data_IF_608387469327
#
_entry.id   IF_608387469327
#
_cell.length_a   1.000
_cell.length_b   1.000
_cell.length_c   1.000
_cell.angle_alpha   90.00
_cell.angle_beta   90.00
_cell.angle_gamma   90.00
#
_symmetry.space_group_name_H-M   'P 1'
#
loop_
_entity.id
_entity.type
_entity.pdbx_description
1 polymer ?
#
# COMPACT_ATOMS: atom_id res chain seq x y z
N UNK A 1 2.41 6.88 13.91
CA UNK A 1 1.87 5.65 13.57
C UNK A 1 1.64 5.73 11.41
N UNK A 2 2.79 5.02 11.34
CA UNK A 2 2.51 5.05 9.40
C UNK A 2 1.72 3.44 9.03
N UNK A 3 0.17 3.77 9.20
CA UNK A 3 -0.54 2.65 8.59
C UNK A 3 0.58 2.66 7.42
N UNK A 4 1.15 1.01 7.13
CA UNK A 4 1.70 1.26 5.75
C UNK A 4 0.85 0.79 4.97
N UNK A 5 0.40 1.47 4.33
CA UNK A 5 -0.90 1.72 3.06
C UNK A 5 -0.37 0.68 1.72
N UNK A 6 -1.19 -0.38 1.89
CA UNK A 6 -0.81 -1.54 0.94
C UNK A 6 -1.33 -0.55 -0.41
N UNK A 7 -0.48 -0.96 -2.01
CA UNK A 7 -0.94 -0.32 -3.06
C UNK A 7 -0.98 -1.44 -3.75
N UNK A 8 -1.74 -1.76 -4.68
CA UNK A 8 -1.72 -2.84 -5.73
C UNK A 8 -1.86 -1.72 -7.10
N UNK A 9 -0.79 -1.69 -7.79
CA UNK A 9 -0.44 -0.85 -9.20
C UNK A 9 -0.17 -0.99 -10.87
N UNK A 10 -0.76 -0.91 -12.02
CA UNK A 10 0.03 -1.73 -12.46
C UNK A 10 0.68 -0.41 -12.95
N UNK A 11 0.83 1.05 -12.72
CA UNK A 11 1.74 1.97 -13.08
C UNK A 11 2.63 2.00 -12.54
N UNK A 12 3.57 2.44 -13.38
CA UNK A 12 5.50 2.45 -12.83
C UNK A 12 5.63 3.65 -12.53
N UNK A 13 4.89 4.56 -12.76
CA UNK A 13 4.78 5.89 -11.96
C UNK A 13 4.28 6.24 -10.43
N UNK A 14 5.87 6.18 -9.73
CA UNK A 14 5.68 6.25 -8.16
C UNK A 14 4.84 7.01 -7.39
N UNK A 15 4.10 6.71 -6.96
CA UNK A 15 3.37 7.05 -5.63
C UNK A 15 3.86 8.79 -5.12
N UNK A 16 3.38 9.91 -5.74
CA UNK A 16 2.85 11.03 -5.35
C UNK A 16 2.44 11.52 -3.78
N UNK A 17 2.35 12.09 -3.58
CA UNK A 17 2.20 12.96 -2.31
C UNK A 17 0.68 12.77 -2.47
N UNK A 18 0.12 13.68 -3.46
CA UNK A 18 -1.32 13.40 -3.78
C UNK A 18 -1.79 12.05 -4.09
N UNK A 19 -1.04 11.36 -4.15
CA UNK A 19 -1.89 9.19 -4.34
C UNK A 19 -1.99 8.87 -3.03
N UNK A 20 -0.97 9.26 -2.03
CA UNK A 20 -1.23 9.20 -0.46
C UNK A 20 -2.34 9.77 -0.05
N UNK A 21 -2.65 11.00 -0.02
CA UNK A 21 -3.76 11.69 0.67
C UNK A 21 -4.97 11.21 -0.05
N UNK A 22 -5.00 11.01 -1.02
CA UNK A 22 -6.19 10.59 -1.82
C UNK A 22 -6.68 9.16 -1.07
N UNK A 23 -5.77 8.24 -1.16
CA UNK A 23 -5.43 7.16 -0.33
C UNK A 23 -6.46 7.03 1.06
N UNK A 24 -5.85 8.11 1.87
CA UNK A 24 -6.54 8.10 3.20
C UNK A 24 -7.71 8.81 3.19
N UNK A 25 -7.80 9.57 2.35
CA UNK A 25 -9.24 10.33 2.48
C UNK A 25 -10.47 9.22 1.83
N UNK A 26 -10.10 8.32 0.92
CA UNK A 26 -10.50 7.15 0.29
C UNK A 26 -10.70 6.21 1.78
N UNK A 27 -9.87 5.68 2.87
CA UNK A 27 -9.94 4.24 3.18
C UNK A 27 -11.01 5.21 4.32
N UNK A 28 -10.71 6.55 4.63
CA UNK A 28 -11.89 7.27 5.90
C UNK A 28 -13.40 7.36 5.44
N UNK A 29 -13.56 7.95 3.91
CA UNK A 29 -14.49 7.81 3.79
C UNK A 29 -15.20 6.49 3.61
N UNK A 30 -14.72 5.20 3.34
CA UNK A 30 -15.15 4.09 3.73
C UNK A 30 -15.59 3.93 5.09
N UNK A 31 -14.29 4.19 5.43
CA UNK A 31 -14.87 3.70 6.94
C UNK A 31 -15.34 4.40 7.88
N UNK A 32 -16.32 5.79 7.20
CA UNK A 32 -17.34 5.75 7.87
C UNK A 32 -18.58 5.85 7.49
N UNK A 33 -18.50 5.02 6.02
CA UNK A 33 -19.69 4.63 5.42
C UNK A 33 -19.83 3.19 5.92
N UNK A 34 -19.31 2.43 6.68
CA UNK A 34 -19.26 1.23 6.89
C UNK A 34 -19.29 0.99 8.37
N UNK A 35 -19.16 2.28 9.33
CA UNK A 35 -19.86 2.75 10.58
C UNK A 35 -21.28 3.01 10.50
N UNK A 36 -21.51 4.13 9.68
CA UNK A 36 -22.35 4.64 9.91
C UNK A 36 -23.65 4.03 9.66
N UNK A 37 -23.54 2.71 8.89
CA UNK A 37 -24.83 1.50 8.42
C UNK A 37 -26.29 2.40 7.66
N UNK A 38 -26.03 3.64 7.20
CA UNK A 38 -26.26 4.43 5.81
C UNK A 38 -26.56 4.01 4.76
N UNK A 39 -25.86 3.49 4.26
CA UNK A 39 -25.68 2.80 2.86
C UNK A 39 -26.07 0.98 2.53
N UNK A 40 -26.76 0.40 2.05
CA UNK A 40 -27.42 -0.96 1.70
C UNK A 40 -25.35 -1.44 1.24
N UNK A 41 -25.08 -2.12 2.31
CA UNK A 41 -23.85 -2.12 2.70
C UNK A 41 -22.66 -2.28 1.65
N UNK A 42 -21.40 -1.44 1.93
CA UNK A 42 -20.51 -2.00 0.50
C UNK A 42 -20.28 -3.05 0.28
N UNK A 43 -20.75 -3.51 -1.06
CA UNK A 43 -20.52 -4.68 -1.67
C UNK A 43 -19.28 -4.80 -2.74
N UNK A 44 -18.75 -5.81 -2.43
CA UNK A 44 -17.27 -6.06 -3.19
C UNK A 44 -17.91 -6.11 -4.61
N UNK A 45 -17.38 -5.66 -5.80
CA UNK A 45 -17.80 -5.45 -7.07
C UNK A 45 -17.85 -6.44 -7.51
N UNK A 46 -17.03 -7.63 -6.76
CA UNK A 46 -16.51 -9.32 -7.98
C UNK A 46 -17.66 -10.11 -7.24
N UNK A 47 -17.72 -10.14 -6.01
CA UNK A 47 -18.57 -11.35 -5.90
C UNK A 47 -20.43 -10.55 -5.03
N UNK A 48 -20.52 -9.19 -5.15
CA UNK A 48 -21.41 -8.49 -4.38
C UNK A 48 -21.70 -8.87 -3.23
N UNK A 49 -20.93 -9.47 -2.15
CA UNK A 49 -21.05 -9.66 -0.90
C UNK A 49 -20.63 -8.70 -0.11
N UNK A 50 -21.78 -8.39 1.28
CA UNK A 50 -21.07 -6.79 1.58
C UNK A 50 -20.19 -7.06 2.47
N UNK A 51 -18.85 -5.84 2.39
CA UNK A 51 -17.88 -5.69 2.90
C UNK A 51 -17.79 -4.93 4.17
N UNK A 52 -18.09 -5.62 5.66
CA UNK A 52 -18.04 -5.08 6.97
C UNK A 52 -17.16 -4.37 7.93
N UNK A 53 -15.92 -4.98 7.04
CA UNK A 53 -15.00 -5.17 8.16
C UNK A 53 -13.74 -4.99 6.89
N UNK A 54 -12.40 -4.52 7.56
CA UNK A 54 -11.03 -4.79 6.86
C UNK A 54 -10.65 -6.44 7.15
N UNK A 55 -9.79 -6.42 6.41
CA UNK A 55 -9.06 -6.24 4.82
C UNK A 55 -9.81 -6.33 4.34
N UNK A 56 -10.22 -5.27 3.16
CA UNK A 56 -10.51 -5.00 1.90
C UNK A 56 -9.52 -4.35 0.78
N UNK A 57 -9.68 -3.99 -0.42
CA UNK A 57 -9.01 -2.67 -0.82
C UNK A 57 -10.19 -1.97 -1.89
N UNK A 58 -9.23 -0.76 -1.94
CA UNK A 58 -10.50 0.47 -2.65
C UNK A 58 -9.79 0.65 -3.93
N UNK A 59 -10.48 1.05 -5.09
CA UNK A 59 -9.73 1.87 -5.85
C UNK A 59 -9.93 2.60 -6.11
N UNK A 60 -8.69 3.70 -6.31
CA UNK A 60 -8.47 5.27 -6.32
C UNK A 60 -8.87 6.23 -7.47
N UNK A 61 -9.05 5.19 -8.53
CA UNK A 61 -9.21 6.24 -9.77
C UNK A 61 -10.50 5.92 -10.54
N UNK A 62 -11.78 4.92 -10.14
CA UNK A 62 -12.94 4.88 -10.29
C UNK A 62 -13.45 6.13 -9.73
N UNK A 63 -14.78 6.45 -9.80
CA UNK A 63 -15.71 7.82 -9.76
C UNK A 63 -16.47 7.23 -8.39
N UNK A 64 -16.44 6.47 -8.59
CA UNK A 64 -17.60 5.69 -7.37
C UNK A 64 -16.86 4.61 -6.82
N UNK A 65 -17.38 4.74 -5.62
CA UNK A 65 -16.49 4.09 -4.44
C UNK A 65 -16.88 2.24 -4.76
N UNK A 66 -15.50 2.07 -5.29
CA UNK A 66 -15.16 0.79 -5.47
C UNK A 66 -14.42 -0.21 -4.70
N UNK A 67 -15.12 -1.19 -3.74
CA UNK A 67 -14.58 -2.19 -3.35
C UNK A 67 -14.12 -3.29 -3.65
N UNK A 68 -13.33 -4.34 -3.50
CA UNK A 68 -12.73 -5.44 -3.45
C UNK A 68 -12.86 -6.29 -1.76
N UNK A 69 -13.41 -7.70 -1.76
CA UNK A 69 -13.19 -8.06 -0.53
C UNK A 69 -11.89 -8.79 -0.41
N UNK A 70 -10.94 -8.94 0.16
CA UNK A 70 -9.60 -9.59 0.66
C UNK A 70 -9.62 -10.78 -0.48
N UNK A 71 -10.95 -11.88 0.01
CA UNK A 71 -10.94 -13.35 -1.12
C UNK A 71 -10.52 -12.68 -2.25
N UNK A 72 -11.48 -12.00 -3.20
CA UNK A 72 -11.80 -11.86 -4.30
C UNK A 72 -10.42 -11.23 -4.73
N UNK A 73 -9.51 -10.22 -3.92
CA UNK A 73 -8.13 -9.38 -4.28
C UNK A 73 -7.71 -10.78 -4.72
N UNK A 74 -7.51 -11.68 -3.16
CA UNK A 74 -6.25 -12.31 -3.05
C UNK A 74 -6.68 -13.45 -4.48
N UNK A 75 -7.31 -13.85 -4.81
CA UNK A 75 -7.64 -14.79 -6.52
C UNK A 75 -6.83 -13.80 -7.58
N UNK A 76 -7.00 -12.22 -7.57
CA UNK A 76 -6.71 -12.12 -8.85
C UNK A 76 -4.97 -11.66 -8.44
N UNK A 77 -4.51 -11.19 -7.69
CA UNK A 77 -3.22 -11.50 -7.15
C UNK A 77 -2.48 -12.82 -7.38
N UNK A 78 -3.37 -13.93 -6.89
CA UNK A 78 -2.62 -15.27 -7.72
C UNK A 78 -2.65 -15.46 -8.84
N UNK A 79 -3.71 -15.20 -9.57
CA UNK A 79 -3.77 -15.15 -11.10
C UNK A 79 -2.75 -13.95 -11.77
N UNK A 80 -2.33 -13.01 -11.33
CA UNK A 80 -2.07 -11.92 -11.31
C UNK A 80 -2.43 -11.02 -12.94
N UNK A 81 -3.50 -11.23 -12.92
CA UNK A 81 -4.42 -10.82 -14.25
C UNK A 81 -4.31 -8.91 -14.19
N UNK A 82 -3.92 -8.44 -13.40
CA UNK A 82 -3.49 -7.18 -13.67
C UNK A 82 -2.43 -6.51 -13.83
N UNK A 83 -1.28 -7.93 -14.03
CA UNK A 83 -0.24 -7.48 -14.45
C UNK A 83 -0.44 -7.25 -16.19
N UNK A 84 -1.12 -8.20 -16.82
CA UNK A 84 -1.24 -8.67 -18.40
C UNK A 84 -2.26 -7.31 -19.14
N UNK A 85 -3.36 -7.07 -17.83
CA UNK A 85 -3.94 -5.69 -18.14
C UNK A 85 -3.12 -4.68 -18.52
N UNK A 86 -2.45 -4.14 -19.90
CA UNK A 86 -2.18 -2.94 -20.07
C UNK A 86 -3.23 -1.79 -21.02
N UNK A 87 -4.47 -1.98 -20.90
CA UNK A 87 -5.74 -1.45 -20.88
C UNK A 87 -6.64 -1.69 -20.65
N UNK A 88 -7.76 -1.09 -20.46
CA UNK A 88 -9.01 -1.09 -19.71
C UNK A 88 -9.84 -1.83 -20.43
N UNK A 89 -10.15 -3.18 -19.92
CA UNK A 89 -11.49 -3.83 -20.96
C UNK A 89 -12.82 -3.25 -20.83
N UNK A 90 -13.05 -2.40 -22.16
CA UNK A 90 -14.15 -1.79 -22.33
C UNK A 90 -15.87 -2.10 -21.76
N UNK A 91 -15.58 -3.58 -20.74
CA UNK A 91 -16.95 -3.69 -20.61
C UNK A 91 -16.66 -4.32 -19.22
N UNK A 92 -16.16 -3.94 -18.40
CA UNK A 92 -15.69 -4.57 -17.05
C UNK A 92 -16.72 -3.39 -16.03
N UNK A 93 -17.44 -3.79 -14.62
CA UNK A 93 -17.40 -3.39 -13.95
C UNK A 93 -16.11 -2.15 -13.27
N UNK A 94 -15.42 -2.87 -13.12
CA UNK A 94 -13.76 -2.48 -13.05
C UNK A 94 -12.87 -2.85 -13.57
N UNK A 95 -11.72 -2.12 -13.69
CA UNK A 95 -10.44 -1.90 -14.16
C UNK A 95 -9.47 -2.35 -13.58
N UNK A 96 -8.58 -3.50 -13.72
CA UNK A 96 -7.47 -4.15 -13.05
C UNK A 96 -6.74 -3.66 -13.24
N UNK A 97 -6.05 -2.65 -13.99
CA UNK A 97 -4.95 -1.71 -13.98
C UNK A 97 -4.86 -0.70 -13.16
N UNK A 98 -6.48 -0.24 -12.76
CA UNK A 98 -6.31 0.64 -11.66
C UNK A 98 -5.75 0.54 -10.71
N UNK A 99 -5.09 1.40 -9.73
CA UNK A 99 -4.22 1.43 -8.62
C UNK A 99 -5.50 1.06 -7.50
N UNK A 100 -5.82 0.03 -6.39
CA UNK A 100 -5.80 0.03 -5.39
C UNK A 100 -5.36 0.12 -4.25
N UNK A 101 -6.00 0.78 -3.05
CA UNK A 101 -5.11 0.53 -1.74
C UNK A 101 -6.20 -0.34 -0.89
N UNK A 102 -5.06 -1.02 0.52
CA UNK A 102 -5.71 -1.67 1.07
C UNK A 102 -6.09 -1.05 2.65
N UNK A 103 -7.35 -1.25 2.72
CA UNK A 103 -7.28 -0.71 4.09
C UNK A 103 -6.51 -2.19 5.16
N UNK A 104 -5.91 -1.54 6.36
CA UNK A 104 -5.22 -2.39 7.46
C UNK A 104 -5.85 -3.87 7.82
N UNK A 105 -5.25 -5.15 8.39
CA UNK A 105 -6.34 -5.55 8.84
C UNK A 105 -5.98 -4.88 10.76
N UNK A 106 -6.84 -5.10 11.45
CA UNK A 106 -7.03 -4.79 12.71
C UNK A 106 -6.11 -5.59 12.97
N UNK A 107 -5.95 -6.91 13.20
CA UNK A 107 -4.98 -7.42 13.67
C UNK A 107 -3.75 -7.58 13.87
N UNK A 108 -3.58 -7.02 12.56
CA UNK A 108 -1.86 -6.96 12.16
C UNK A 108 -1.58 -5.60 12.75
N UNK A 109 -2.18 -4.70 13.24
CA UNK A 109 -1.43 -3.78 14.33
C UNK A 109 -1.34 -3.93 15.66
N UNK A 110 -1.24 -5.20 16.57
CA UNK A 110 -1.02 -5.83 17.51
C UNK A 110 0.18 -6.49 17.45
N UNK A 111 1.19 -6.48 16.15
CA UNK A 111 2.28 -7.43 15.85
C UNK A 111 2.93 -5.98 15.71
N UNK A 112 4.24 -6.04 16.83
CA UNK A 112 5.44 -5.25 16.44
C UNK A 112 5.31 -3.83 16.79
N UNK A 113 4.53 -3.70 18.11
CA UNK A 113 5.25 -2.63 18.88
C UNK A 113 6.74 -2.42 18.89
N UNK A 114 7.83 -2.74 17.55
CA UNK A 114 8.61 -1.99 17.99
C UNK A 114 9.27 -0.27 18.11
N UNK A 115 9.33 -0.27 19.48
CA UNK A 115 9.83 1.13 19.80
C UNK A 115 9.97 2.28 18.10
N UNK A 116 8.81 2.93 18.16
CA UNK A 116 8.60 4.24 17.14
C UNK A 116 10.11 5.12 16.97
N UNK A 117 11.19 4.87 16.88
CA UNK A 117 12.32 5.83 17.02
C UNK A 117 11.84 7.08 16.77
N UNK A 118 11.96 8.31 17.24
CA UNK A 118 11.57 9.31 16.99
C UNK A 118 12.48 9.99 15.87
N UNK A 119 11.86 11.28 14.91
CA UNK A 119 12.62 11.23 14.05
C UNK A 119 13.77 11.30 13.85
N UNK A 120 14.28 12.34 14.88
CA UNK A 120 15.58 12.46 15.01
C UNK A 120 17.19 11.09 15.76
N UNK A 121 15.93 10.04 16.59
CA UNK A 121 16.74 9.23 16.59
C UNK A 121 16.42 8.15 15.42
N UNK A 122 15.94 8.01 14.42
CA UNK A 122 16.07 7.68 13.06
C UNK A 122 17.22 8.14 12.24
N UNK A 123 17.21 9.68 12.55
CA UNK A 123 18.11 10.41 12.19
C UNK A 123 19.81 9.95 12.44
N UNK A 124 20.04 9.90 13.57
CA UNK A 124 21.14 9.69 14.21
C UNK A 124 21.21 7.84 13.59
N UNK A 125 20.69 7.35 13.72
CA UNK A 125 20.71 5.95 13.41
C UNK A 125 20.94 5.94 12.22
N UNK A 126 20.57 6.75 10.79
CA UNK A 126 20.62 6.69 9.51
C UNK A 126 22.73 7.35 9.04
N UNK A 127 22.74 8.40 9.85
CA UNK A 127 23.82 9.04 10.49
C UNK A 127 25.14 8.36 10.58
N UNK A 128 24.56 7.27 11.92
CA UNK A 128 25.80 6.28 12.43
C UNK A 128 25.98 5.24 11.37
N UNK A 129 24.65 4.79 10.70
CA UNK A 129 25.44 3.82 9.66
C UNK A 129 25.87 4.05 8.16
N UNK A 130 25.81 5.47 7.86
CA UNK A 130 26.18 6.06 7.35
C UNK A 130 27.90 6.26 6.61
N UNK A 131 28.10 6.84 8.56
CA UNK A 131 29.14 6.83 9.30
C UNK A 131 30.26 5.42 8.78
N UNK A 132 29.91 4.40 9.22
CA UNK A 132 30.46 2.97 9.52
C UNK A 132 30.73 2.72 8.39
N UNK A 133 29.82 2.92 7.20
CA UNK A 133 29.50 2.69 5.84
C UNK A 133 31.17 2.96 5.09
N UNK A 134 31.15 4.48 5.20
CA UNK A 134 32.04 5.68 4.54
C UNK A 134 33.45 5.26 5.61
N UNK A 135 33.79 4.75 6.56
CA UNK A 135 34.94 4.13 7.39
C UNK A 135 35.10 3.00 6.77
N UNK A 136 34.09 1.91 6.50
CA UNK A 136 34.59 0.60 5.54
C UNK A 136 35.05 0.94 4.14
N UNK A 137 34.81 2.04 3.19
CA UNK A 137 34.99 2.17 1.64
C UNK A 137 36.57 2.52 2.05
N UNK A 138 36.95 3.85 3.02
CA UNK A 138 38.24 4.36 3.11
C UNK A 138 39.07 3.43 3.37
N UNK A 139 38.76 2.13 4.51
CA UNK A 139 39.32 0.64 4.69
C UNK A 139 39.44 -0.13 3.04
N UNK A 140 38.55 0.04 2.23
CA UNK A 140 38.82 -0.70 1.25
C UNK A 140 39.43 0.18 0.02
N UNK A 141 39.60 1.11 0.01
CA UNK A 141 40.30 1.91 -0.56
C UNK A 141 41.63 2.11 -0.38
N UNK A 142 42.42 1.91 0.74
CA UNK A 142 43.43 1.90 1.10
C UNK A 142 44.01 0.99 0.80
N UNK A 143 43.74 -0.61 1.31
CA UNK A 143 43.51 -1.76 0.71
C UNK A 143 44.20 -2.34 -0.46
N UNK A 144 43.38 -1.14 -1.28
CA UNK A 144 43.82 -1.55 -2.71
C UNK A 144 44.96 -0.37 -3.02
N UNK A 145 45.35 0.70 -2.60
CA UNK A 145 46.03 1.39 -2.83
C UNK A 145 47.46 0.61 -2.61
N UNK A 146 47.51 0.07 -1.32
CA UNK A 146 48.55 -0.89 -0.85
C UNK A 146 48.96 -1.91 -1.84
N UNK A 147 48.03 -2.15 -2.37
CA UNK A 147 48.47 -3.43 -3.50
C UNK A 147 48.65 -3.12 -5.17
N UNK A 148 48.44 -1.77 -5.50
CA UNK A 148 49.27 -1.10 -6.32
C UNK A 148 50.48 -0.38 -6.76
#
# INVERSE_FOLDING_TARGET
MHNVIQYRTAQLTLYSYSTIDKAKQMLTEIENQVRSAVSSGLLCVMCKVPVTAPPYWCCLECKEVTVICYACNERVERDKEWLLERRPKQNREYNWSHTLVSAPNPELNTVEMREVLTIEERVARLEAQLSAQSATLEKILEILKDRS
#
